data_IF_821275607719
#
_entry.id   IF_821275607719
#
_cell.length_a   1.000
_cell.length_b   1.000
_cell.length_c   1.000
_cell.angle_alpha   90.00
_cell.angle_beta   90.00
_cell.angle_gamma   90.00
#
_symmetry.space_group_name_H-M   'P 1'
#
loop_
_entity.id
_entity.type
_entity.pdbx_description
1 polymer ?
#
# COMPACT_ATOMS: atom_id res chain seq x y z
N UNK A 1 -5.31 5.02 -12.15
CA UNK A 1 -5.66 6.23 -11.58
C UNK A 1 -7.00 5.93 -11.43
N UNK A 2 -7.75 6.41 -12.38
CA UNK A 2 -9.03 7.34 -12.07
C UNK A 2 -9.90 6.06 -12.05
N UNK A 3 -9.73 4.37 -12.97
CA UNK A 3 -10.56 3.30 -12.70
C UNK A 3 -10.32 2.96 -11.42
N UNK A 4 -9.57 2.57 -10.60
CA UNK A 4 -9.12 2.73 -8.68
C UNK A 4 -10.07 3.88 -8.20
N UNK A 5 -9.87 4.95 -8.45
CA UNK A 5 -10.42 6.28 -7.17
C UNK A 5 -12.12 5.79 -7.73
N UNK A 6 -13.21 5.54 -8.80
CA UNK A 6 -13.81 5.54 -9.24
C UNK A 6 -14.32 3.95 -8.50
N UNK A 7 -13.55 2.99 -8.29
CA UNK A 7 -14.06 1.78 -8.08
C UNK A 7 -13.97 1.82 -5.99
N UNK A 8 -13.12 2.97 -5.67
CA UNK A 8 -12.97 3.13 -4.27
C UNK A 8 -14.30 4.47 -3.84
N UNK A 9 -14.84 5.47 -4.69
CA UNK A 9 -15.53 6.14 -4.48
C UNK A 9 -17.01 5.48 -4.33
N UNK A 10 -16.99 4.37 -4.96
CA UNK A 10 -18.35 3.26 -4.92
C UNK A 10 -18.64 2.74 -3.98
N UNK A 11 -17.42 1.86 -3.02
CA UNK A 11 -17.27 0.88 -1.90
C UNK A 11 -17.27 1.72 -0.90
N UNK A 12 -17.16 3.16 -0.47
CA UNK A 12 -17.30 3.86 0.47
C UNK A 12 -18.28 3.99 1.05
N UNK A 13 -18.70 3.02 1.58
CA UNK A 13 -20.01 3.11 2.39
C UNK A 13 -19.84 2.42 3.95
N UNK A 14 -20.66 2.66 5.06
CA UNK A 14 -21.14 1.97 6.05
C UNK A 14 -21.10 0.82 6.12
N UNK A 15 -20.65 -0.47 6.86
CA UNK A 15 -19.82 -0.36 7.95
C UNK A 15 -18.37 0.08 7.75
N UNK A 16 -17.86 -0.51 6.58
CA UNK A 16 -16.64 -0.57 6.20
C UNK A 16 -15.90 0.45 5.66
N UNK A 17 -16.41 1.28 5.67
CA UNK A 17 -15.72 2.37 5.15
C UNK A 17 -16.56 3.63 5.51
N UNK A 18 -15.95 5.05 5.95
CA UNK A 18 -16.66 6.25 5.99
C UNK A 18 -17.56 6.43 4.42
N UNK A 19 -18.86 7.36 5.11
CA UNK A 19 -18.90 7.67 3.16
C UNK A 19 -18.25 8.84 2.87
N UNK A 20 -18.00 8.58 1.65
CA UNK A 20 -17.04 10.08 0.67
C UNK A 20 -17.70 10.93 1.39
N UNK A 21 -16.59 12.22 1.05
CA UNK A 21 -17.24 13.38 1.57
C UNK A 21 -16.10 14.64 0.25
N UNK A 22 -17.06 15.88 0.59
CA UNK A 22 -15.75 16.80 -0.48
C UNK A 22 -14.65 16.98 -0.52
N UNK A 23 -13.97 16.56 0.82
CA UNK A 23 -12.57 16.99 0.98
C UNK A 23 -12.04 15.31 0.70
N UNK A 24 -12.56 14.51 1.15
CA UNK A 24 -11.66 12.79 0.85
C UNK A 24 -12.58 11.79 0.44
N UNK A 25 -12.10 11.06 0.15
CA UNK A 25 -12.74 9.61 -0.81
C UNK A 25 -11.83 8.74 0.04
N UNK A 26 -12.27 7.53 1.20
CA UNK A 26 -11.49 6.99 1.46
C UNK A 26 -10.68 5.92 0.79
N UNK A 27 -9.85 5.81 1.01
CA UNK A 27 -8.71 4.90 0.34
C UNK A 27 -8.06 5.16 -1.28
N UNK A 28 -8.22 6.77 -0.69
CA UNK A 28 -8.02 7.36 -2.33
C UNK A 28 -6.51 7.92 -1.88
N UNK A 29 -5.94 7.82 -0.87
CA UNK A 29 -4.46 8.38 -0.67
C UNK A 29 -3.47 7.96 -2.47
N UNK A 30 -2.44 8.97 -2.42
CA UNK A 30 -1.57 8.59 -3.08
C UNK A 30 -1.19 6.87 -3.05
N UNK A 31 -0.66 6.81 -1.86
CA UNK A 31 0.15 5.75 -1.57
C UNK A 31 -1.14 4.48 -1.82
N UNK A 32 -2.44 4.60 -1.45
CA UNK A 32 -3.43 3.72 -1.76
C UNK A 32 -4.07 3.33 -3.17
N UNK A 33 -4.16 4.43 -3.73
CA UNK A 33 -4.06 4.37 -5.17
C UNK A 33 -3.01 3.29 -5.30
N UNK A 34 -1.92 3.79 -5.56
CA UNK A 34 -0.53 3.20 -6.41
C UNK A 34 -0.50 1.44 -5.99
N UNK A 35 -1.31 0.75 -4.41
CA UNK A 35 -0.89 -0.05 -4.04
C UNK A 35 -2.01 -0.97 -4.93
N UNK A 36 -2.78 -0.14 -5.25
CA UNK A 36 -4.21 -1.01 -5.83
C UNK A 36 -4.24 -1.00 -7.67
N UNK A 37 -3.04 -0.19 -8.22
CA UNK A 37 -2.68 -0.48 -9.65
C UNK A 37 -2.16 -2.06 -9.59
N UNK A 38 -2.11 -2.14 -11.15
CA UNK A 38 -1.41 -3.37 -11.41
C UNK A 38 -0.07 -3.53 -10.91
N UNK A 39 0.07 -4.83 -10.85
CA UNK A 39 1.57 -5.18 -10.74
C UNK A 39 3.06 -3.95 -11.49
N UNK A 40 2.47 -4.26 -12.91
CA UNK A 40 3.28 -3.77 -13.70
C UNK A 40 3.46 -1.91 -13.60
N UNK A 41 2.62 -1.70 -13.66
CA UNK A 41 2.45 0.37 -12.74
C UNK A 41 2.87 0.10 -11.92
N UNK A 42 3.36 -0.74 -10.56
CA UNK A 42 3.70 -0.22 -9.40
C UNK A 42 5.36 -0.69 -9.25
N UNK A 43 5.91 -1.33 -10.26
CA UNK A 43 6.79 -1.40 -10.60
C UNK A 43 7.80 -0.57 -11.12
N UNK A 44 6.86 -0.22 -12.65
CA UNK A 44 7.30 0.97 -13.11
C UNK A 44 7.35 2.83 -11.95
N UNK A 45 6.55 2.70 -11.77
CA UNK A 45 7.06 3.88 -10.21
C UNK A 45 7.96 3.62 -9.10
N UNK A 46 7.64 2.62 -8.76
CA UNK A 46 9.00 1.71 -7.45
C UNK A 46 10.76 1.96 -8.44
N UNK A 47 10.41 1.56 -9.58
CA UNK A 47 11.71 1.88 -10.70
C UNK A 47 12.45 3.19 -10.58
N UNK A 48 11.33 3.90 -11.26
CA UNK A 48 11.94 5.40 -11.07
C UNK A 48 11.65 5.94 -9.66
N UNK A 49 11.44 5.53 -8.61
CA UNK A 49 11.73 6.12 -7.45
C UNK A 49 13.00 5.71 -7.09
N UNK A 50 13.71 4.15 -6.99
CA UNK A 50 15.04 4.02 -6.60
C UNK A 50 16.02 4.43 -7.63
N UNK A 51 15.59 4.84 -9.59
CA UNK A 51 16.57 5.61 -9.97
C UNK A 51 16.91 7.21 -9.20
N UNK A 52 15.68 7.96 -8.68
CA UNK A 52 15.84 9.01 -7.94
C UNK A 52 16.80 8.84 -6.97
N UNK A 53 16.84 7.87 -6.08
CA UNK A 53 17.30 6.97 -4.72
C UNK A 53 18.92 6.78 -5.30
N UNK A 54 19.49 6.15 -6.30
CA UNK A 54 20.33 5.62 -6.86
C UNK A 54 21.37 7.31 -7.72
N UNK A 55 20.44 8.23 -8.10
CA UNK A 55 20.79 9.79 -8.10
C UNK A 55 21.86 9.86 -7.18
N UNK A 56 21.13 10.34 -5.83
CA UNK A 56 21.26 10.97 -5.03
C UNK A 56 22.61 10.29 -3.76
N UNK A 57 22.52 8.93 -3.96
CA UNK A 57 23.30 7.44 -2.99
C UNK A 57 24.47 6.90 -3.85
N UNK A 58 25.26 6.92 -3.91
CA UNK A 58 26.35 6.47 -4.82
C UNK A 58 25.75 4.75 -4.96
N UNK A 59 25.47 4.11 -5.72
CA UNK A 59 25.25 2.84 -5.98
C UNK A 59 25.24 1.75 -5.07
N UNK A 60 25.02 1.49 -3.90
CA UNK A 60 25.08 0.67 -2.62
C UNK A 60 24.22 -0.51 -2.70
N UNK A 61 24.51 -1.02 -2.23
CA UNK A 61 24.20 -2.90 -2.16
C UNK A 61 22.64 -2.44 -1.62
N UNK A 62 22.24 -1.69 -0.65
CA UNK A 62 20.86 -1.55 -0.07
C UNK A 62 20.09 -1.03 -1.20
N UNK A 63 20.37 -0.54 -2.25
CA UNK A 63 19.82 0.27 -3.28
C UNK A 63 19.67 -1.34 -4.21
N UNK A 64 20.23 -1.45 -4.25
CA UNK A 64 19.99 -3.55 -5.22
C UNK A 64 19.68 -4.44 -4.81
N UNK A 65 19.39 -4.45 -3.21
CA UNK A 65 18.12 -5.39 -2.61
C UNK A 65 17.12 -4.64 -2.54
N UNK A 66 16.74 -3.05 -2.66
CA UNK A 66 15.66 -2.48 -2.45
C UNK A 66 14.78 -2.50 -4.64
N UNK A 67 16.19 -2.74 -5.01
CA UNK A 67 15.71 -2.93 -6.54
C UNK A 67 14.47 -4.16 -6.73
N UNK A 68 15.18 -5.09 -6.36
CA UNK A 68 14.85 -6.33 -6.06
C UNK A 68 13.34 -6.89 -5.19
N UNK A 69 13.12 -6.07 -4.38
CA UNK A 69 12.12 -6.34 -2.97
C UNK A 69 11.05 -5.62 -3.88
N UNK A 70 11.35 -4.36 -4.92
CA UNK A 70 10.44 -3.96 -5.93
C UNK A 70 9.78 -4.19 -7.11
N UNK A 71 10.44 -5.20 -7.54
CA UNK A 71 10.87 -6.09 -8.88
C UNK A 71 9.71 -7.63 -8.06
N UNK A 72 10.42 -8.19 -6.98
CA UNK A 72 9.63 -8.94 -6.31
C UNK A 72 7.94 -9.06 -5.81
N UNK A 73 7.86 -8.00 -5.52
CA UNK A 73 6.56 -7.14 -4.61
C UNK A 73 6.95 -6.78 -3.60
N UNK A 74 7.37 -7.06 -2.78
CA UNK A 74 7.59 -7.37 -1.15
C UNK A 74 7.43 -6.19 -0.78
N UNK A 75 7.93 -5.08 -1.72
CA UNK A 75 7.74 -3.88 -1.35
C UNK A 75 6.82 -2.19 -2.49
N UNK A 76 6.71 -1.41 -2.16
CA UNK A 76 6.35 -0.35 -3.46
C UNK A 76 7.23 0.46 -3.15
N UNK A 77 7.87 1.18 -3.74
CA UNK A 77 8.59 2.52 -3.28
C UNK A 77 8.23 3.62 -4.30
N UNK A 78 7.32 4.69 -3.81
CA UNK A 78 7.10 5.96 -4.29
C UNK A 78 7.82 6.82 -3.77
N UNK A 79 8.29 8.27 -5.08
CA UNK A 79 8.47 9.43 -4.81
C UNK A 79 7.40 10.66 -4.67
N UNK A 80 7.72 11.29 -3.22
CA UNK A 80 6.49 12.14 -2.61
C UNK A 80 7.11 13.43 -2.82
N UNK A 81 6.35 14.49 -2.63
CA UNK A 81 6.59 15.90 -2.81
C UNK A 81 7.97 16.31 -2.45
N UNK A 82 9.40 16.84 -3.17
CA UNK A 82 10.13 17.67 -2.73
C UNK A 82 11.67 16.19 -2.77
N UNK A 83 11.41 15.37 -3.89
CA UNK A 83 12.36 13.96 -3.86
C UNK A 83 11.79 13.22 -2.29
N UNK A 84 11.40 13.29 -1.74
CA UNK A 84 11.14 12.72 -0.63
C UNK A 84 11.02 11.47 -1.12
N UNK A 85 11.60 10.31 -0.26
CA UNK A 85 11.10 8.60 -1.19
C UNK A 85 10.21 8.10 0.25
N UNK A 86 9.07 7.36 0.09
CA UNK A 86 8.59 6.72 0.95
C UNK A 86 8.09 5.32 0.56
N UNK A 87 8.73 3.74 1.49
CA UNK A 87 8.43 3.11 1.12
C UNK A 87 7.21 2.29 1.54
N UNK A 88 6.49 2.00 0.62
CA UNK A 88 4.91 1.67 1.09
C UNK A 88 4.89 0.28 1.53
N UNK A 89 4.16 -0.86 2.64
CA UNK A 89 3.84 -1.61 2.08
C UNK A 89 2.59 -2.20 2.49
N UNK A 90 2.10 -2.70 1.82
CA UNK A 90 0.24 -3.73 2.28
C UNK A 90 0.66 -5.00 3.29
N UNK A 91 -0.53 -4.33 4.41
CA UNK A 91 -0.87 -4.86 5.38
C UNK A 91 -2.56 -5.80 4.69
N UNK A 92 -2.18 -6.50 4.92
CA UNK A 92 -3.16 -7.44 4.99
C UNK A 92 -4.36 -7.61 6.07
N UNK A 93 -4.93 -7.41 6.56
CA UNK A 93 -6.00 -7.81 7.89
C UNK A 93 -7.26 -8.33 7.17
N UNK A 94 -7.06 -9.59 7.89
CA UNK A 94 -8.66 -10.36 7.51
C UNK A 94 -9.35 -10.68 8.74
N UNK A 95 -10.73 -9.65 8.48
CA UNK A 95 -11.68 -10.28 9.18
C UNK A 95 -12.38 -11.35 9.52
N UNK A 96 -12.20 -12.54 10.22
CA UNK A 96 -12.61 -13.68 10.22
C UNK A 96 -14.06 -13.91 11.38
N UNK A 97 -15.37 -13.66 10.21
CA UNK A 97 -16.59 -13.83 11.47
C UNK A 97 -17.15 -15.01 11.14
N UNK A 98 -17.75 -15.52 12.18
CA UNK A 98 -18.91 -16.76 12.01
C UNK A 98 -19.84 -16.17 11.69
N UNK A 99 -20.81 -16.51 11.04
CA UNK A 99 -21.79 -16.25 10.67
C UNK A 99 -23.56 -15.35 10.90
N UNK A 100 -23.30 -15.92 12.07
CA UNK A 100 -23.28 -15.40 13.54
C UNK A 100 -22.58 -14.27 14.83
N UNK A 101 -22.15 -13.48 13.87
CA UNK A 101 -21.47 -12.25 13.79
C UNK A 101 -20.40 -12.65 15.14
N UNK A 102 -19.88 -13.67 15.82
CA UNK A 102 -19.38 -13.75 16.78
C UNK A 102 -17.71 -14.18 16.21
N UNK A 103 -16.89 -13.87 17.03
CA UNK A 103 -15.67 -13.52 16.77
C UNK A 103 -13.89 -14.72 17.16
N UNK A 104 -13.37 -15.73 16.65
CA UNK A 104 -12.28 -16.14 17.32
C UNK A 104 -11.59 -15.08 18.27
N UNK A 105 -11.20 -15.41 19.25
CA UNK A 105 -10.27 -14.37 19.76
C UNK A 105 -9.11 -14.71 20.53
N UNK A 106 -7.79 -15.09 20.87
CA UNK A 106 -7.24 -15.74 21.57
C UNK A 106 -6.77 -14.42 23.09
N UNK A 107 -7.08 -15.05 23.98
CA UNK A 107 -6.78 -14.65 25.12
C UNK A 107 -5.74 -14.30 25.89
N UNK A 108 -4.88 -15.89 26.06
CA UNK A 108 -3.78 -16.18 26.28
C UNK A 108 -3.14 -16.70 25.23
N UNK A 109 -1.45 -17.06 25.57
CA UNK A 109 -0.45 -17.63 25.13
C UNK A 109 0.00 -18.40 26.44
N UNK A 110 0.12 -19.48 26.73
CA UNK A 110 0.64 -20.25 27.62
C UNK A 110 2.33 -20.63 27.09
N UNK A 111 2.96 -20.19 27.43
CA UNK A 111 4.80 -20.34 27.19
C UNK A 111 5.38 -21.29 28.69
N UNK A 112 5.65 -22.40 28.40
CA UNK A 112 6.49 -23.53 28.94
C UNK A 112 7.57 -23.32 29.77
#
# INVERSE_FOLDING_TARGET
YCVQFHKRVISAVPPHAPWPNDLEVPFTDFCDLVCSLTRGIQITIGMHAVGVLAHNERASKSVEALTEEVHSGKSIVVVTGGDSIIRVVSLVALRVKRADGHVFMQVAKWED
#
